data_IF_997480909365
#
_entry.id   IF_997480909365
#
_cell.length_a   1.000
_cell.length_b   1.000
_cell.length_c   1.000
_cell.angle_alpha   90.00
_cell.angle_beta   90.00
_cell.angle_gamma   90.00
#
_symmetry.space_group_name_H-M   'P 1'
#
loop_
_entity.id
_entity.type
_entity.pdbx_description
1 polymer ?
#
# COMPACT_ATOMS: atom_id res chain seq x y z
N UNK A 1 14.47 -17.22 -8.51
CA UNK A 1 14.38 -16.17 -9.69
C UNK A 1 15.56 -15.09 -8.75
N UNK A 2 15.97 -14.33 -9.90
CA UNK A 2 16.67 -12.83 -9.28
C UNK A 2 15.52 -11.69 -9.88
N UNK A 3 15.48 -10.85 -8.38
CA UNK A 3 14.55 -9.61 -8.27
C UNK A 3 14.55 -8.87 -8.06
N UNK A 4 14.80 -7.50 -8.83
CA UNK A 4 15.24 -6.17 -8.27
C UNK A 4 13.63 -5.38 -7.76
N UNK A 5 14.09 -4.91 -6.74
CA UNK A 5 12.73 -3.96 -6.26
C UNK A 5 13.45 -2.62 -6.02
N UNK A 6 12.66 -1.64 -7.00
CA UNK A 6 13.22 -0.30 -6.31
C UNK A 6 12.02 0.19 -5.65
N UNK A 7 12.15 1.22 -4.83
CA UNK A 7 11.54 1.39 -3.60
C UNK A 7 11.35 0.25 -2.32
N UNK A 8 12.95 -0.86 -2.37
CA UNK A 8 12.31 -1.34 -1.18
C UNK A 8 13.16 -1.71 0.11
N UNK A 9 13.44 0.04 0.35
CA UNK A 9 13.75 0.21 1.22
C UNK A 9 12.72 1.13 1.82
N UNK A 10 11.56 1.33 1.31
CA UNK A 10 9.92 1.89 1.91
C UNK A 10 9.49 0.56 2.50
N UNK A 11 8.40 0.90 3.09
CA UNK A 11 7.47 0.14 3.83
C UNK A 11 6.77 -1.01 2.71
N UNK A 12 6.30 -0.77 1.99
CA UNK A 12 5.66 -2.07 0.77
C UNK A 12 7.29 -3.03 0.76
N UNK A 13 7.89 -2.52 -0.08
CA UNK A 13 9.04 -2.48 -0.65
C UNK A 13 9.90 -3.55 0.77
N UNK A 14 9.96 -3.00 1.75
CA UNK A 14 10.85 -3.99 2.55
C UNK A 14 10.30 -5.18 3.01
N UNK A 15 9.05 -5.38 2.97
CA UNK A 15 8.07 -6.50 3.05
C UNK A 15 8.56 -7.23 2.17
N UNK A 16 8.44 -6.98 0.96
CA UNK A 16 8.65 -7.97 -0.29
C UNK A 16 10.00 -8.10 -0.11
N UNK A 17 10.95 -7.44 -0.20
CA UNK A 17 11.73 -7.71 0.24
C UNK A 17 12.22 -9.18 0.87
N UNK A 18 11.42 -9.19 2.14
CA UNK A 18 12.03 -10.65 3.19
C UNK A 18 11.28 -11.10 2.70
N UNK A 19 9.91 -10.98 2.14
CA UNK A 19 9.13 -12.52 1.52
C UNK A 19 9.63 -12.93 0.61
N UNK A 20 10.27 -12.27 -0.49
CA UNK A 20 10.90 -12.69 -2.07
C UNK A 20 12.27 -13.66 -1.49
N UNK A 21 12.94 -13.32 -0.49
CA UNK A 21 14.48 -13.84 0.29
C UNK A 21 13.43 -15.30 1.31
N UNK A 22 12.34 -15.01 1.64
CA UNK A 22 12.33 -16.17 2.27
C UNK A 22 11.44 -17.08 1.51
N UNK A 23 11.25 -17.08 0.33
CA UNK A 23 10.52 -17.66 -0.91
C UNK A 23 11.91 -18.51 -1.97
N UNK A 24 12.86 -18.18 -1.59
CA UNK A 24 14.32 -18.49 -1.71
C UNK A 24 14.39 -17.88 -3.49
N UNK A 25 14.22 -16.45 -3.37
CA UNK A 25 14.55 -15.21 -4.59
C UNK A 25 15.50 -15.00 -4.13
N UNK A 26 16.59 -14.63 -5.34
CA UNK A 26 17.88 -13.69 -5.36
C UNK A 26 17.33 -12.35 -5.12
N UNK A 27 17.33 -11.27 -4.13
CA UNK A 27 16.76 -9.71 -4.56
C UNK A 27 17.80 -8.78 -4.38
N UNK A 28 17.50 -8.33 -5.24
CA UNK A 28 18.32 -6.56 -5.36
C UNK A 28 17.55 -5.38 -4.55
N UNK A 29 17.45 -4.76 -4.09
CA UNK A 29 17.07 -3.49 -3.47
C UNK A 29 17.72 -2.14 -3.93
N UNK A 30 16.57 -1.52 -4.66
CA UNK A 30 17.37 -0.23 -5.11
C UNK A 30 16.56 0.76 -4.69
N UNK A 31 17.13 1.59 -3.88
CA UNK A 31 16.49 2.70 -2.77
C UNK A 31 17.70 4.13 -3.03
N UNK A 32 16.65 4.91 -2.73
CA UNK A 32 17.71 6.30 -2.06
C UNK A 32 17.75 6.86 -0.30
N UNK A 33 17.11 5.87 0.10
CA UNK A 33 16.77 5.89 1.46
C UNK A 33 16.03 7.43 1.90
N UNK A 34 15.49 7.96 1.17
CA UNK A 34 15.05 9.45 1.24
C UNK A 34 13.82 9.25 1.87
N UNK A 35 13.25 8.46 1.85
CA UNK A 35 11.40 7.96 2.40
C UNK A 35 12.21 6.45 3.20
N UNK A 36 12.48 6.04 3.18
CA UNK A 36 12.92 4.60 3.20
C UNK A 36 14.06 4.53 4.34
N UNK A 37 14.76 3.19 5.20
CA UNK A 37 15.80 2.95 5.63
C UNK A 37 16.33 1.89 5.50
N UNK A 38 17.69 2.37 5.98
CA UNK A 38 18.98 0.83 5.74
C UNK A 38 18.47 -0.60 6.31
N UNK A 39 17.82 0.05 8.00
CA UNK A 39 17.18 -1.02 8.98
C UNK A 39 16.18 -1.75 8.23
N UNK A 40 15.39 -0.72 7.63
CA UNK A 40 14.05 -2.12 6.89
C UNK A 40 14.90 -3.29 5.63
N UNK A 41 15.86 -3.05 5.52
CA UNK A 41 16.05 -4.01 4.19
C UNK A 41 16.90 -4.88 5.23
N UNK A 42 16.26 -6.64 4.35
CA UNK A 42 17.04 -7.44 5.14
C UNK A 42 18.40 -7.86 4.35
N UNK A 43 19.28 -7.76 5.71
CA UNK A 43 20.77 -7.96 5.26
C UNK A 43 21.04 -8.98 4.06
N UNK A 44 20.13 -10.27 3.95
CA UNK A 44 20.40 -11.09 2.76
C UNK A 44 20.15 -10.71 1.80
N UNK A 45 19.83 -9.32 1.26
CA UNK A 45 19.49 -8.58 0.27
C UNK A 45 20.71 -7.76 -0.46
N UNK A 46 20.53 -7.47 -1.56
CA UNK A 46 21.74 -6.99 -2.16
C UNK A 46 21.23 -5.22 -2.42
N UNK A 47 21.96 -4.43 -1.51
CA UNK A 47 21.48 -3.38 -1.70
C UNK A 47 22.42 -2.24 -2.56
N UNK A 48 21.80 -1.39 -3.39
CA UNK A 48 22.16 -0.90 -4.41
C UNK A 48 21.53 0.98 -3.43
N UNK A 49 22.08 1.73 -3.41
CA UNK A 49 21.93 3.18 -3.32
C UNK A 49 22.34 3.96 -4.38
N UNK A 50 20.94 3.90 -5.10
CA UNK A 50 20.65 5.02 -6.34
C UNK A 50 18.89 5.46 -6.67
N UNK A 51 18.96 6.41 -7.34
CA UNK A 51 18.09 6.99 -7.25
C UNK A 51 17.26 6.33 -9.22
N UNK A 52 16.43 5.89 -9.12
CA UNK A 52 15.89 5.32 -10.55
C UNK A 52 15.52 6.37 -11.42
N UNK A 53 16.17 7.82 -11.30
CA UNK A 53 16.28 8.60 -12.38
C UNK A 53 17.52 8.96 -13.06
N UNK A 54 18.34 8.28 -12.18
CA UNK A 54 19.76 8.14 -12.83
C UNK A 54 20.01 6.91 -13.72
N UNK A 55 20.63 7.40 -14.87
CA UNK A 55 21.25 6.78 -15.88
C UNK A 55 22.22 5.39 -16.06
N UNK A 56 22.79 5.61 -14.85
CA UNK A 56 23.49 4.21 -14.09
C UNK A 56 22.67 2.87 -13.46
N UNK A 57 21.26 3.13 -13.49
CA UNK A 57 20.25 2.07 -13.13
C UNK A 57 19.85 1.09 -14.72
N UNK A 58 20.08 1.53 -15.94
CA UNK A 58 20.13 0.89 -16.62
C UNK A 58 21.89 -0.44 -16.76
N UNK A 59 22.87 0.42 -16.83
CA UNK A 59 23.83 -0.58 -16.95
C UNK A 59 24.03 -1.64 -15.56
N UNK A 60 23.44 -0.79 -14.53
CA UNK A 60 23.31 -1.90 -13.10
C UNK A 60 22.15 -2.57 -13.60
N UNK A 61 21.43 -3.19 -14.07
CA UNK A 61 19.91 -3.52 -14.56
C UNK A 61 20.99 -4.70 -16.22
N UNK A 62 21.70 -4.37 -16.76
CA UNK A 62 22.15 -4.92 -17.56
C UNK A 62 23.36 -6.18 -17.35
N UNK A 63 24.14 -5.49 -15.97
CA UNK A 63 24.94 -6.49 -15.03
C UNK A 63 24.29 -7.66 -14.49
N UNK A 64 23.16 -7.07 -13.51
CA UNK A 64 22.69 -8.08 -12.47
C UNK A 64 21.56 -8.87 -13.13
N UNK A 65 20.86 -8.72 -14.71
CA UNK A 65 20.47 -9.13 -15.27
C UNK A 65 19.10 -9.88 -14.06
N UNK A 66 18.26 -9.39 -13.82
CA UNK A 66 17.22 -9.29 -12.66
C UNK A 66 16.00 -10.07 -13.94
N UNK A 67 15.32 -11.25 -13.76
CA UNK A 67 14.07 -11.60 -14.17
C UNK A 67 13.21 -11.12 -13.89
N UNK A 68 12.69 -10.40 -13.05
CA UNK A 68 11.82 -9.91 -12.94
C UNK A 68 11.98 -8.26 -11.69
N UNK A 69 11.29 -7.43 -12.43
CA UNK A 69 11.52 -5.59 -11.54
C UNK A 69 9.89 -5.42 -10.59
N UNK A 70 10.30 -5.48 -9.36
CA UNK A 70 9.03 -5.18 -8.57
C UNK A 70 9.14 -3.54 -8.33
N UNK A 71 8.71 -2.74 -8.87
CA UNK A 71 8.75 -1.15 -9.01
C UNK A 71 7.69 -0.55 -7.82
N UNK A 72 8.04 -0.42 -6.63
CA UNK A 72 7.58 0.45 -5.60
C UNK A 72 8.44 1.69 -5.70
N UNK A 73 8.97 2.22 -6.37
CA UNK A 73 9.77 3.40 -5.74
C UNK A 73 8.50 4.54 -6.23
N UNK A 74 8.30 5.61 -5.50
CA UNK A 74 7.43 6.76 -5.46
C UNK A 74 8.03 7.94 -4.38
N UNK A 75 7.48 9.03 -5.03
CA UNK A 75 7.94 9.97 -4.18
C UNK A 75 6.74 10.21 -3.38
N UNK A 76 6.62 10.80 -1.78
CA UNK A 76 5.99 11.21 -1.20
C UNK A 76 5.53 12.94 -1.16
N UNK A 77 4.19 13.24 -0.53
CA UNK A 77 4.22 14.81 -0.66
C UNK A 77 5.27 15.36 0.45
N UNK A 78 6.06 16.19 0.40
CA UNK A 78 7.04 16.32 1.49
C UNK A 78 6.23 17.95 2.07
N UNK A 79 5.58 17.87 3.44
CA UNK A 79 4.59 19.18 3.82
C UNK A 79 4.95 20.29 4.26
N UNK A 80 7.19 20.09 3.54
CA UNK A 80 8.16 21.41 4.05
C UNK A 80 7.79 22.32 2.10
N UNK A 81 7.46 21.07 1.27
CA UNK A 81 7.39 22.03 -0.15
C UNK A 81 6.34 22.38 -0.39
N UNK A 82 6.50 23.77 -1.06
CA UNK A 82 4.95 24.08 -1.79
C UNK A 82 4.28 23.07 -2.75
N UNK A 83 2.81 22.84 -2.96
CA UNK A 83 1.90 22.15 -3.88
C UNK A 83 2.98 21.60 -5.20
N UNK A 84 2.97 23.00 -5.82
CA UNK A 84 3.83 22.91 -7.35
C UNK A 84 4.84 22.64 -7.45
N UNK A 85 6.23 22.43 -6.39
CA UNK A 85 7.00 21.27 -5.67
C UNK A 85 6.78 19.87 -5.91
N UNK A 86 5.65 19.64 -5.23
CA UNK A 86 5.34 18.15 -4.62
C UNK A 86 5.31 17.57 -5.89
N UNK A 87 4.27 18.42 -6.83
CA UNK A 87 3.83 17.92 -7.94
C UNK A 87 4.70 17.40 -9.57
N UNK A 88 5.86 18.68 -9.33
CA UNK A 88 6.73 18.44 -10.08
C UNK A 88 7.69 17.15 -9.63
N UNK A 89 7.68 17.24 -8.61
CA UNK A 89 8.64 16.09 -8.05
C UNK A 89 8.03 14.61 -7.99
N UNK A 90 6.58 14.25 -7.72
CA UNK A 90 5.71 13.56 -8.76
C UNK A 90 6.13 13.40 -9.77
N UNK A 91 5.73 13.75 -10.92
CA UNK A 91 6.29 14.19 -12.22
C UNK A 91 7.49 13.16 -12.55
N UNK A 92 8.70 13.56 -11.61
CA UNK A 92 9.97 13.62 -12.26
C UNK A 92 10.26 11.71 -12.03
N UNK A 93 9.64 11.56 -10.58
CA UNK A 93 9.77 10.28 -9.87
C UNK A 93 9.00 9.38 -10.61
N UNK A 94 7.61 9.74 -10.71
CA UNK A 94 6.90 8.36 -10.91
C UNK A 94 6.37 8.56 -12.74
N UNK A 95 6.99 9.51 -13.77
CA UNK A 95 6.78 9.14 -14.93
C UNK A 95 8.76 9.16 -15.68
N UNK A 96 9.12 10.08 -14.97
CA UNK A 96 10.68 10.34 -15.69
C UNK A 96 11.40 8.47 -15.36
N UNK A 97 11.36 8.90 -13.76
CA UNK A 97 12.10 7.84 -13.49
C UNK A 97 11.63 6.29 -13.76
N UNK A 98 10.14 6.14 -13.80
CA UNK A 98 9.53 4.95 -14.41
C UNK A 98 10.21 4.56 -15.56
N UNK A 99 10.06 5.94 -16.52
CA UNK A 99 10.55 5.97 -17.96
C UNK A 99 11.94 5.18 -17.80
N UNK A 100 12.71 5.51 -17.13
CA UNK A 100 14.33 4.83 -17.25
C UNK A 100 14.02 4.00 -16.90
N UNK A 101 13.43 3.41 -15.59
CA UNK A 101 13.33 1.90 -14.74
C UNK A 101 12.99 1.24 -15.98
N UNK A 102 12.03 1.35 -17.08
CA UNK A 102 11.26 0.40 -18.52
C UNK A 102 12.54 0.52 -19.20
N UNK A 103 12.86 1.01 -19.29
CA UNK A 103 13.98 1.17 -20.46
C UNK A 103 14.95 0.09 -20.34
N UNK A 104 15.59 0.21 -19.23
CA UNK A 104 16.39 -0.56 -18.52
C UNK A 104 16.20 -1.84 -18.25
N UNK A 105 14.63 -1.85 -18.12
CA UNK A 105 13.98 -3.47 -17.82
C UNK A 105 14.14 -4.38 -19.47
N UNK A 106 13.68 -3.40 -20.62
CA UNK A 106 13.69 -3.54 -21.98
C UNK A 106 15.37 -4.10 -22.20
N UNK A 107 16.35 -3.35 -22.15
CA UNK A 107 17.78 -3.60 -22.54
C UNK A 107 18.33 -4.40 -21.90
N UNK A 108 17.65 -5.11 -20.26
CA UNK A 108 18.35 -6.23 -20.01
C UNK A 108 17.63 -7.32 -19.90
N UNK A 109 16.44 -7.86 -21.01
CA UNK A 109 15.49 -8.86 -20.90
C UNK A 109 15.02 -9.23 -19.93
N UNK A 110 14.33 -7.99 -19.45
CA UNK A 110 13.26 -8.89 -17.96
C UNK A 110 12.30 -9.19 -18.58
N UNK A 111 11.82 -10.14 -18.04
CA UNK A 111 11.06 -11.34 -18.28
C UNK A 111 9.40 -11.14 -17.72
N UNK A 112 9.17 -10.01 -16.97
CA UNK A 112 8.10 -9.53 -16.09
C UNK A 112 8.67 -7.93 -15.33
N UNK A 113 7.56 -7.13 -15.66
CA UNK A 113 7.74 -5.95 -14.92
C UNK A 113 6.17 -5.90 -13.81
N UNK A 114 6.35 -5.62 -12.74
CA UNK A 114 5.58 -5.40 -11.65
C UNK A 114 5.13 -3.96 -10.64
N UNK A 115 4.13 -3.78 -11.44
CA UNK A 115 4.16 -2.04 -11.17
C UNK A 115 3.21 -1.86 -10.42
N UNK A 116 3.82 -1.53 -8.43
CA UNK A 116 2.89 -0.75 -7.74
C UNK A 116 2.12 0.57 -8.15
N UNK A 117 0.85 0.32 -8.45
CA UNK A 117 -0.18 1.60 -8.93
C UNK A 117 -1.33 1.92 -7.74
N UNK A 118 -1.79 2.72 -7.38
CA UNK A 118 -2.88 3.39 -6.72
C UNK A 118 -4.16 2.45 -7.02
N UNK A 119 -5.51 3.17 -5.65
CA UNK A 119 -6.27 2.61 -6.06
C UNK A 119 -7.52 3.56 -5.62
N UNK A 120 -7.66 3.62 -4.19
CA UNK A 120 -8.61 4.59 -3.81
C UNK A 120 -9.06 6.04 -4.59
N UNK A 121 -7.38 6.42 -4.94
CA UNK A 121 -7.76 8.02 -5.65
C UNK A 121 -7.91 7.82 -7.06
N UNK A 122 -8.17 7.00 -7.49
CA UNK A 122 -8.39 6.98 -9.06
C UNK A 122 -9.53 7.25 -9.80
N UNK A 123 -10.86 6.94 -8.47
CA UNK A 123 -11.76 6.67 -9.09
C UNK A 123 -12.76 8.50 -8.23
N UNK A 124 -13.32 9.19 -9.58
CA UNK A 124 -14.14 9.98 -9.10
C UNK A 124 -15.55 9.46 -8.51
N UNK A 125 -16.34 10.08 -7.35
CA UNK A 125 -17.57 9.87 -6.98
C UNK A 125 -18.34 10.32 -7.91
N UNK A 126 -19.09 9.96 -9.19
CA UNK A 126 -20.45 10.35 -9.51
C UNK A 126 -21.47 11.19 -8.43
N UNK A 127 -21.43 12.71 -9.08
CA UNK A 127 -22.47 13.21 -8.35
C UNK A 127 -24.04 13.01 -8.02
N UNK A 128 -23.83 11.89 -8.75
CA UNK A 128 -25.54 10.96 -8.79
C UNK A 128 -25.56 10.58 -7.46
N UNK A 129 -24.36 9.98 -6.88
CA UNK A 129 -24.24 9.74 -5.74
C UNK A 129 -24.43 10.16 -4.44
N UNK A 130 -24.06 11.69 -4.31
CA UNK A 130 -24.12 12.58 -3.13
C UNK A 130 -25.75 12.45 -3.26
N UNK A 131 -26.18 12.94 -4.73
CA UNK A 131 -27.99 12.97 -4.29
C UNK A 131 -29.17 11.96 -4.15
N UNK A 132 -28.20 10.81 -3.91
CA UNK A 132 -29.32 9.34 -3.70
C UNK A 132 -29.28 9.03 -2.69
N UNK A 133 -28.40 9.34 -1.63
CA UNK A 133 -27.95 8.74 -0.14
C UNK A 133 -27.23 7.57 -0.13
N UNK A 134 -26.84 7.20 0.75
CA UNK A 134 -25.69 6.02 0.85
C UNK A 134 -26.32 4.65 0.34
N UNK A 135 -25.68 4.69 -0.89
CA UNK A 135 -24.95 3.49 -2.10
C UNK A 135 -23.67 2.96 -1.62
N UNK A 136 -23.11 1.83 -1.20
CA UNK A 136 -21.65 1.41 -1.11
C UNK A 136 -21.28 1.30 -2.66
N UNK A 137 -20.61 1.66 -3.22
CA UNK A 137 -20.36 1.75 -4.49
C UNK A 137 -19.29 0.80 -4.57
N UNK A 138 -19.09 -0.57 -5.38
CA UNK A 138 -17.98 -1.64 -5.62
C UNK A 138 -17.58 -0.97 -7.13
N UNK A 139 -16.10 -0.88 -6.83
CA UNK A 139 -15.26 -0.17 -8.36
C UNK A 139 -14.42 -0.97 -8.64
N UNK A 140 -14.59 -1.95 -10.21
CA UNK A 140 -13.98 -2.94 -10.74
C UNK A 140 -12.92 -2.05 -11.74
N UNK A 141 -11.95 -2.65 -11.92
CA UNK A 141 -10.60 -2.10 -12.71
C UNK A 141 -11.11 -1.34 -14.08
N UNK A 142 -11.72 -2.03 -14.45
CA UNK A 142 -12.99 -1.23 -16.23
C UNK A 142 -13.31 0.54 -15.96
N UNK A 143 -13.77 0.48 -14.51
CA UNK A 143 -14.15 2.11 -13.99
C UNK A 143 -13.36 3.05 -14.89
N UNK A 144 -14.16 4.14 -14.99
CA UNK A 144 -13.25 5.38 -15.47
C UNK A 144 -12.27 5.91 -14.65
N UNK A 145 -11.43 6.25 -14.74
CA UNK A 145 -9.90 6.85 -13.90
C UNK A 145 -10.09 8.61 -13.92
N UNK A 146 -10.39 8.94 -12.65
CA UNK A 146 -10.54 10.61 -12.61
C UNK A 146 -9.56 11.06 -11.74
N UNK A 147 -8.15 11.23 -11.87
CA UNK A 147 -7.55 11.25 -10.87
C UNK A 147 -7.15 12.65 -10.67
N UNK A 148 -7.64 13.02 -9.36
CA UNK A 148 -7.20 14.21 -8.94
C UNK A 148 -6.20 15.34 -8.31
N UNK A 149 -5.41 14.90 -7.37
CA UNK A 149 -4.46 14.34 -7.30
C UNK A 149 -2.81 14.42 -7.86
N UNK A 150 -1.92 14.82 -7.50
CA UNK A 150 -0.91 14.79 -8.43
C UNK A 150 -0.22 13.53 -8.83
N UNK A 151 -0.01 12.50 -7.27
CA UNK A 151 0.26 11.88 -7.46
C UNK A 151 -0.44 10.86 -8.18
N UNK A 152 -1.83 10.66 -8.05
CA UNK A 152 -3.01 9.45 -8.61
C UNK A 152 -2.72 9.80 -10.39
N UNK A 153 -2.61 11.29 -10.38
CA UNK A 153 -2.30 11.60 -12.28
C UNK A 153 -1.34 10.87 -12.32
N UNK A 154 -0.15 11.05 -12.05
CA UNK A 154 1.15 9.98 -12.40
C UNK A 154 1.33 8.41 -12.00
N UNK A 155 0.56 8.11 -11.62
CA UNK A 155 0.55 6.77 -11.33
C UNK A 155 -0.48 6.43 -12.52
N UNK A 156 -1.25 7.20 -12.47
CA UNK A 156 -2.38 6.25 -14.01
C UNK A 156 -1.47 6.71 -15.38
N UNK A 157 -0.93 7.80 -15.34
CA UNK A 157 -0.11 8.03 -16.35
C UNK A 157 0.81 6.85 -17.10
N UNK A 158 1.48 6.27 -15.49
CA UNK A 158 2.41 5.18 -15.00
C UNK A 158 1.56 3.78 -15.96
N UNK A 159 0.71 3.76 -15.43
CA UNK A 159 -0.31 2.51 -15.92
C UNK A 159 0.29 2.41 -17.67
N UNK A 160 -0.24 3.66 -18.27
CA UNK A 160 -0.30 4.18 -19.99
C UNK A 160 0.98 3.82 -20.44
N UNK A 161 2.36 4.20 -19.64
CA UNK A 161 3.85 3.92 -20.28
C UNK A 161 3.84 2.49 -19.71
N UNK A 162 3.27 1.62 -18.82
CA UNK A 162 3.64 0.04 -18.74
C UNK A 162 3.21 -0.51 -19.67
N UNK A 163 1.88 -0.37 -20.25
CA UNK A 163 0.94 -1.00 -20.70
C UNK A 163 1.58 -0.48 -22.60
N UNK A 164 1.97 0.37 -23.02
CA UNK A 164 3.14 0.80 -23.85
C UNK A 164 3.89 0.34 -24.22
N UNK A 165 4.75 -0.37 -22.93
CA UNK A 165 6.29 -0.86 -23.19
C UNK A 165 5.79 -2.53 -23.49
N UNK A 166 4.79 -3.12 -22.81
CA UNK A 166 4.59 -4.28 -23.13
C UNK A 166 4.01 -4.33 -25.15
N UNK A 167 3.07 -3.36 -25.42
CA UNK A 167 2.86 -3.61 -26.81
C UNK A 167 3.94 -3.22 -27.73
N UNK A 168 5.29 -2.94 -27.72
CA UNK A 168 5.66 -2.04 -28.19
C UNK A 168 7.35 -3.01 -28.08
N UNK A 169 7.83 -3.34 -26.96
CA UNK A 169 9.09 -3.97 -26.74
C UNK A 169 8.30 -5.45 -26.42
N UNK A 170 7.40 -6.02 -26.05
CA UNK A 170 6.77 -7.08 -25.71
C UNK A 170 7.52 -6.95 -24.09
N UNK A 171 7.69 -6.41 -23.05
CA UNK A 171 7.85 -6.43 -21.66
C UNK A 171 6.71 -7.02 -21.01
N UNK A 172 6.46 -8.29 -20.74
CA UNK A 172 5.30 -8.38 -19.87
C UNK A 172 4.89 -7.85 -18.68
N UNK A 173 3.54 -7.75 -18.31
CA UNK A 173 3.90 -7.23 -16.86
C UNK A 173 2.46 -7.13 -16.16
N UNK A 174 2.65 -6.62 -14.77
CA UNK A 174 1.45 -6.73 -13.68
C UNK A 174 1.57 -5.97 -12.94
N UNK A 175 -0.23 -4.87 -13.28
CA UNK A 175 -0.18 -3.73 -12.64
C UNK A 175 -0.92 -4.08 -11.31
N UNK A 176 -0.40 -3.37 -10.01
CA UNK A 176 -1.35 -4.15 -8.93
C UNK A 176 -1.98 -2.78 -8.27
N UNK A 177 -3.24 -2.11 -8.20
CA UNK A 177 -3.97 -0.53 -7.61
C UNK A 177 -4.15 -1.33 -6.35
N UNK A 178 -3.21 -1.00 -5.45
CA UNK A 178 -3.00 -1.19 -3.95
C UNK A 178 -4.44 -0.23 -3.23
N UNK A 179 -5.67 -1.26 -2.45
CA UNK A 179 -6.05 -0.20 -1.43
C UNK A 179 -5.33 0.26 -0.38
N UNK A 180 -5.75 1.38 0.65
CA UNK A 180 -4.95 1.85 1.18
C UNK A 180 -4.02 1.20 2.52
N UNK A 181 -2.70 0.74 2.13
CA UNK A 181 -2.32 -0.20 2.79
C UNK A 181 -2.07 -0.10 4.14
N UNK A 182 -2.26 -0.92 5.18
CA UNK A 182 -1.41 -0.70 6.34
C UNK A 182 -0.35 -1.81 6.76
N UNK A 183 0.17 -1.66 7.81
CA UNK A 183 0.73 -2.64 9.18
C UNK A 183 1.94 -2.29 9.35
N UNK A 184 2.64 -2.91 10.21
CA UNK A 184 3.79 -2.55 10.72
C UNK A 184 4.91 -1.75 10.37
N UNK A 185 5.49 -0.30 10.67
CA UNK A 185 6.34 -0.06 10.06
C UNK A 185 7.14 0.75 11.04
N UNK A 186 7.69 1.36 10.94
CA UNK A 186 8.97 1.90 11.99
C UNK A 186 7.85 3.01 11.88
N UNK A 187 7.66 3.46 13.28
CA UNK A 187 6.65 4.93 13.79
C UNK A 187 7.19 6.22 13.30
N UNK A 188 8.67 6.66 12.42
CA UNK A 188 9.33 7.70 11.48
C UNK A 188 8.97 7.58 10.55
N UNK A 189 8.13 6.61 9.66
CA UNK A 189 7.87 6.35 8.30
C UNK A 189 6.31 6.26 8.70
N UNK A 190 6.23 5.82 9.33
CA UNK A 190 4.65 5.56 9.53
C UNK A 190 3.63 7.12 8.94
N UNK A 191 3.22 6.57 8.14
CA UNK A 191 1.79 7.97 7.79
C UNK A 191 0.74 7.51 8.06
N UNK A 192 0.46 6.28 7.79
CA UNK A 192 -1.17 5.54 8.08
C UNK A 192 -1.77 6.11 9.67
N UNK A 193 -2.72 6.00 9.86
CA UNK A 193 -3.32 6.90 11.10
C UNK A 193 -3.22 5.31 12.27
N UNK A 194 -3.22 4.57 11.66
CA UNK A 194 -3.31 2.86 12.39
C UNK A 194 -1.94 3.00 13.81
N UNK A 195 -0.64 3.04 12.78
CA UNK A 195 0.45 3.13 13.19
C UNK A 195 0.64 4.49 15.12
N UNK A 196 0.02 5.47 14.28
CA UNK A 196 -0.05 6.63 15.31
C UNK A 196 -1.01 6.46 16.02
N UNK A 197 -2.28 5.81 16.01
CA UNK A 197 -3.51 5.58 17.69
C UNK A 197 -2.76 4.15 18.26
N UNK A 198 -1.97 3.23 17.71
CA UNK A 198 -1.01 2.48 18.29
C UNK A 198 -0.32 3.34 19.44
N UNK A 199 0.76 3.92 18.64
CA UNK A 199 1.89 4.76 19.18
C UNK A 199 0.98 5.68 20.74
N UNK A 200 -0.10 6.28 20.25
CA UNK A 200 -0.56 7.48 21.37
C UNK A 200 -1.25 6.40 22.02
N UNK A 201 -2.00 5.47 21.81
CA UNK A 201 -2.28 4.40 22.91
C UNK A 201 -1.51 3.76 24.03
N UNK A 202 -0.73 3.62 23.08
CA UNK A 202 0.11 2.56 24.01
C UNK A 202 1.13 3.63 25.28
N UNK A 203 1.29 4.66 24.14
CA UNK A 203 1.70 5.87 25.38
C UNK A 203 0.59 6.60 26.60
N UNK A 204 -0.37 6.09 26.81
CA UNK A 204 -1.38 6.49 27.35
C UNK A 204 -1.73 7.55 27.03
N UNK A 205 -1.76 8.17 25.65
CA UNK A 205 -1.74 9.45 25.44
C UNK A 205 -2.99 9.63 24.28
N UNK A 206 -4.16 10.99 24.48
CA UNK A 206 -4.99 10.96 23.82
C UNK A 206 -4.82 11.19 22.37
N UNK A 207 -5.31 10.33 20.81
CA UNK A 207 -4.96 10.73 19.73
C UNK A 207 -5.99 11.80 19.56
N UNK A 208 -5.33 12.48 18.22
CA UNK A 208 -5.87 13.29 17.54
C UNK A 208 -6.58 13.09 16.07
N UNK A 209 -7.90 13.20 16.17
CA UNK A 209 -8.53 12.32 14.47
C UNK A 209 -8.64 13.86 13.97
N UNK A 210 -7.81 14.33 12.77
CA UNK A 210 -8.23 15.67 11.93
C UNK A 210 -8.66 15.19 10.56
N UNK A 211 -9.65 16.14 10.28
CA UNK A 211 -10.68 15.78 8.77
C UNK A 211 -11.61 15.11 9.09
N UNK A 212 -11.98 14.69 7.78
CA UNK A 212 -13.14 13.88 7.40
C UNK A 212 -12.73 12.39 8.03
N UNK A 213 -13.39 12.56 9.39
CA UNK A 213 -13.96 11.11 10.33
C UNK A 213 -14.03 9.93 9.50
N UNK A 214 -15.58 10.32 8.55
CA UNK A 214 -16.23 9.63 7.92
C UNK A 214 -15.93 9.01 6.63
N UNK A 215 -15.26 9.99 6.35
CA UNK A 215 -14.76 9.30 4.70
C UNK A 215 -14.18 7.87 4.88
N UNK A 216 -14.71 6.73 4.10
CA UNK A 216 -14.88 5.32 4.20
C UNK A 216 -13.95 4.81 2.91
N UNK A 217 -12.63 4.21 3.26
CA UNK A 217 -12.00 4.13 1.96
C UNK A 217 -11.71 2.23 2.22
N UNK A 218 -11.43 1.56 1.12
CA UNK A 218 -10.81 0.28 0.87
C UNK A 218 -9.15 0.27 1.98
N UNK A 219 -9.56 -0.41 3.23
CA UNK A 219 -8.08 -0.35 3.97
C UNK A 219 -7.20 -1.92 3.56
N UNK A 220 -6.32 -2.41 3.19
CA UNK A 220 -5.85 -3.55 3.27
C UNK A 220 -4.83 -3.92 4.08
N UNK A 221 -4.40 -5.14 4.61
CA UNK A 221 -2.95 -5.55 5.44
C UNK A 221 -2.13 -5.72 4.56
N UNK A 222 -1.05 -5.29 5.13
CA UNK A 222 0.35 -5.58 4.34
C UNK A 222 0.58 -7.17 3.91
N UNK A 223 0.48 -8.29 4.98
CA UNK A 223 0.34 -9.38 5.13
C UNK A 223 -0.73 -9.82 3.81
N UNK A 224 -1.93 -9.46 3.11
CA UNK A 224 -1.99 -9.72 2.02
C UNK A 224 -1.90 -9.09 0.59
N UNK A 225 -1.19 -7.99 0.54
CA UNK A 225 -0.41 -7.41 0.11
C UNK A 225 0.96 -8.00 -0.55
N UNK A 226 1.83 -8.73 -0.11
CA UNK A 226 2.82 -9.32 0.45
C UNK A 226 2.11 -10.80 -0.73
N UNK A 227 1.00 -11.18 0.21
CA UNK A 227 0.73 -12.51 -0.58
C UNK A 227 0.39 -12.50 -1.85
N UNK A 228 0.14 -11.48 -2.74
CA UNK A 228 -0.38 -10.62 -3.64
C UNK A 228 0.56 -10.51 -4.64
N UNK A 229 1.58 -9.98 -4.15
CA UNK A 229 2.64 -9.98 -4.69
C UNK A 229 3.40 -11.37 -5.29
N UNK A 230 3.75 -12.32 -4.20
CA UNK A 230 4.10 -13.70 -4.16
C UNK A 230 3.16 -14.65 -5.83
N UNK A 231 2.11 -14.59 -5.26
CA UNK A 231 1.33 -14.52 -6.68
C UNK A 231 2.01 -14.19 -7.75
N UNK A 232 1.86 -13.39 -7.64
CA UNK A 232 1.71 -12.17 -9.47
C UNK A 232 3.40 -12.56 -9.81
N UNK A 233 4.27 -13.04 -8.95
CA UNK A 233 5.79 -13.20 -9.69
C UNK A 233 5.41 -14.64 -10.98
N UNK A 234 4.30 -15.30 -11.03
CA UNK A 234 3.78 -16.50 -11.90
C UNK A 234 2.96 -16.55 -12.84
N UNK A 235 2.38 -15.29 -12.12
CA UNK A 235 1.01 -15.25 -12.62
C UNK A 235 0.38 -13.56 -12.71
N UNK A 236 -1.24 -13.58 -13.41
CA UNK A 236 -1.30 -12.27 -13.56
C UNK A 236 -0.98 -11.71 -14.84
N UNK A 237 -0.45 -11.93 -15.96
CA UNK A 237 0.32 -11.47 -16.94
C UNK A 237 -0.28 -10.75 -17.72
N UNK A 238 0.36 -9.49 -18.15
CA UNK A 238 -0.73 -8.39 -19.01
C UNK A 238 -2.29 -8.25 -18.10
N UNK A 239 -1.90 -8.18 -17.13
CA UNK A 239 -3.56 -7.83 -16.25
C UNK A 239 -3.38 -6.59 -15.18
N UNK A 240 -4.22 -5.64 -15.28
CA UNK A 240 -4.17 -5.11 -13.94
C UNK A 240 -5.05 -5.28 -12.95
N UNK A 241 -4.90 -5.41 -11.80
CA UNK A 241 -5.80 -5.64 -10.76
C UNK A 241 -6.15 -5.19 -9.61
N UNK A 242 -6.96 -5.34 -8.63
CA UNK A 242 -6.73 -4.25 -7.30
C UNK A 242 -6.72 -5.32 -5.85
N UNK A 243 -5.78 -4.85 -5.41
CA UNK A 243 -5.49 -5.60 -3.93
C UNK A 243 -6.08 -4.80 -3.08
N UNK A 244 -7.00 -5.09 -2.56
CA UNK A 244 -8.20 -4.58 -1.91
C UNK A 244 -8.42 -5.58 -0.86
N UNK A 245 -8.98 -4.98 0.34
CA UNK A 245 -9.84 -5.77 0.92
C UNK A 245 -11.55 -6.03 0.50
N UNK A 246 -12.08 -5.66 0.20
CA UNK A 246 -13.36 -5.47 -0.46
C UNK A 246 -14.42 -5.00 0.38
N UNK A 247 -13.63 -4.19 1.61
CA UNK A 247 -14.74 -3.57 2.74
C UNK A 247 -14.14 -2.10 2.85
N UNK A 248 -14.86 -1.28 3.26
CA UNK A 248 -14.52 0.13 3.74
C UNK A 248 -14.93 0.52 4.81
N UNK A 249 -13.45 1.20 5.80
CA UNK A 249 -13.81 1.80 7.20
C UNK A 249 -13.23 3.06 7.01
N UNK A 250 -14.38 4.05 8.37
CA UNK A 250 -13.44 5.17 7.95
C UNK A 250 -12.23 5.22 9.07
N UNK A 251 -11.81 6.46 9.71
CA UNK A 251 -10.43 6.72 10.47
C UNK A 251 -10.93 6.45 11.85
N UNK A 252 -12.48 6.54 12.31
CA UNK A 252 -13.32 6.43 13.54
C UNK A 252 -13.04 4.60 13.31
N UNK A 253 -13.20 3.73 12.65
CA UNK A 253 -13.25 2.60 12.52
C UNK A 253 -11.86 1.80 12.64
N UNK A 254 -10.95 2.33 12.24
CA UNK A 254 -9.41 2.17 12.72
C UNK A 254 -9.27 2.42 13.98
N UNK A 255 -9.52 3.61 14.37
CA UNK A 255 -9.13 3.99 16.00
C UNK A 255 -10.02 3.25 17.08
N UNK A 256 -11.11 2.68 16.66
CA UNK A 256 -12.15 1.91 17.46
C UNK A 256 -11.46 0.21 17.48
N UNK A 257 -10.84 -0.13 16.26
CA UNK A 257 -9.64 -1.35 15.88
C UNK A 257 -9.01 -1.77 17.04
N UNK A 258 -7.97 -0.56 16.74
CA UNK A 258 -7.09 -0.40 18.08
C UNK A 258 -7.15 -0.30 19.25
N UNK A 259 -8.27 0.52 19.53
CA UNK A 259 -8.39 0.53 21.04
C UNK A 259 -8.90 -0.45 21.92
N UNK A 260 -9.60 -1.31 21.05
CA UNK A 260 -10.37 -2.00 21.28
C UNK A 260 -9.32 -4.12 21.93
N UNK A 261 -8.39 -3.59 20.43
CA UNK A 261 -6.99 -4.57 20.61
C UNK A 261 -6.41 -4.08 21.72
N UNK A 262 -6.32 -3.37 22.50
CA UNK A 262 -5.33 -2.73 23.66
C UNK A 262 -6.15 -2.58 24.56
N UNK A 263 -7.34 -2.83 24.45
CA UNK A 263 -8.33 -2.47 26.10
C UNK A 263 -8.34 -1.22 26.54
N UNK A 264 -8.30 -0.45 25.50
CA UNK A 264 -8.10 1.25 25.79
C UNK A 264 -9.40 1.76 25.64
N UNK A 265 -9.25 2.49 26.93
CA UNK A 265 -11.08 3.50 27.29
C UNK A 265 -11.09 4.73 27.08
N UNK A 266 -9.19 5.18 26.22
CA UNK A 266 -8.98 6.60 26.06
C UNK A 266 -9.72 6.84 25.01
N UNK A 267 -10.62 8.16 24.49
CA UNK A 267 -11.08 8.91 23.53
C UNK A 267 -10.65 9.62 22.51
N UNK A 268 -10.95 9.48 21.27
CA UNK A 268 -9.89 10.76 20.52
C UNK A 268 -10.62 11.67 20.66
N UNK A 269 -9.66 12.86 20.49
CA UNK A 269 -10.34 14.53 20.16
C UNK A 269 -10.04 14.70 18.71
N UNK A 270 -11.36 14.77 18.45
CA UNK A 270 -11.77 15.56 17.11
C UNK A 270 -11.59 16.84 16.87
N UNK A 271 -11.01 17.30 16.06
CA UNK A 271 -10.02 18.71 15.69
C UNK A 271 -11.49 19.28 14.59
N UNK A 272 -12.14 18.87 14.02
CA UNK A 272 -12.64 18.81 12.81
C UNK A 272 -14.32 18.71 13.31
N UNK A 273 -15.31 19.58 13.19
CA UNK A 273 -16.85 18.88 13.45
C UNK A 273 -17.06 17.42 11.90
N UNK A 274 -17.22 16.80 13.03
CA UNK A 274 -17.95 15.37 11.84
C UNK A 274 -19.09 16.02 11.05
N UNK A 275 -19.03 16.86 10.17
CA UNK A 275 -19.68 16.94 9.22
C UNK A 275 -19.98 15.62 8.90
N UNK A 276 -21.58 15.55 8.71
CA UNK A 276 -21.85 13.96 8.26
C UNK A 276 -22.24 14.11 6.91
N UNK A 277 -20.91 14.42 6.21
CA UNK A 277 -20.67 14.56 4.58
C UNK A 277 -21.35 12.86 4.84
N UNK A 278 -22.44 12.88 3.93
CA UNK A 278 -22.53 11.36 3.53
C UNK A 278 -21.98 10.85 2.40
N UNK A 279 -20.39 10.43 2.94
CA UNK A 279 -18.96 10.00 1.86
C UNK A 279 -19.83 8.62 2.04
N UNK A 280 -20.34 8.45 0.67
CA UNK A 280 -20.60 7.38 0.24
C UNK A 280 -18.99 6.07 0.63
N UNK A 281 -19.24 4.93 0.46
CA UNK A 281 -18.36 4.09 0.93
C UNK A 281 -17.81 3.64 -0.57
N UNK A 282 -16.40 3.71 -0.44
CA UNK A 282 -15.98 3.16 -1.82
C UNK A 282 -15.42 1.90 -1.71
N UNK A 283 -15.53 0.78 -1.97
CA UNK A 283 -15.19 -0.49 -2.21
C UNK A 283 -14.21 -1.17 -3.15
N UNK A 284 -13.35 -1.35 -3.76
CA UNK A 284 -12.67 -2.13 -4.63
C UNK A 284 -12.68 -3.54 -5.05
N UNK A 285 -13.29 -3.67 -5.94
CA UNK A 285 -13.51 -5.12 -6.43
C UNK A 285 -12.20 -5.60 -6.77
N UNK A 286 -12.14 -7.31 -5.93
CA UNK A 286 -10.82 -7.74 -6.11
C UNK A 286 -11.15 -9.00 -6.63
N UNK A 287 -12.76 -9.38 -7.13
CA UNK A 287 -13.00 -10.35 -8.23
C UNK A 287 -11.81 -10.61 -9.23
N UNK A 288 -11.53 -10.25 -9.94
CA UNK A 288 -10.33 -10.00 -10.85
C UNK A 288 -9.05 -10.73 -10.49
N UNK A 289 -8.78 -10.65 -9.30
CA UNK A 289 -7.17 -10.88 -8.89
C UNK A 289 -7.44 -12.62 -8.12
N UNK A 290 -8.72 -12.26 -8.02
CA UNK A 290 -9.20 -14.00 -7.72
C UNK A 290 -9.24 -14.98 -8.40
N UNK A 291 -9.92 -14.37 -9.60
CA UNK A 291 -9.81 -15.35 -10.38
C UNK A 291 -8.58 -15.44 -11.49
N UNK A 292 -7.84 -14.61 -11.41
CA UNK A 292 -6.71 -14.51 -12.32
C UNK A 292 -5.20 -15.71 -11.49
N UNK A 293 -5.56 -15.39 -9.68
CA UNK A 293 -4.60 -16.33 -9.31
C UNK A 293 -5.33 -16.68 -8.15
N UNK A 294 -6.34 -16.56 -7.89
CA UNK A 294 -6.94 -17.54 -6.67
C UNK A 294 -6.41 -17.01 -5.28
N UNK A 295 -5.96 -15.69 -5.66
CA UNK A 295 -5.75 -14.68 -4.22
C UNK A 295 -7.22 -13.97 -3.72
N UNK A 296 -7.24 -13.84 -2.71
CA UNK A 296 -8.43 -13.31 -1.91
C UNK A 296 -7.34 -12.65 -0.39
N UNK A 297 -7.90 -11.44 0.22
CA UNK A 297 -7.65 -10.92 1.83
C UNK A 297 -8.08 -12.26 2.34
N UNK A 298 -6.90 -12.45 3.31
CA UNK A 298 -7.63 -13.09 4.55
C UNK A 298 -7.81 -12.76 5.81
N UNK A 299 -7.30 -11.57 5.69
CA UNK A 299 -7.44 -10.76 7.49
C UNK A 299 -8.42 -9.35 7.07
N UNK A 300 -9.51 -9.59 8.19
CA UNK A 300 -10.58 -8.14 8.14
C UNK A 300 -9.91 -7.25 8.57
N UNK A 301 -10.67 -6.32 8.99
CA UNK A 301 -9.83 -5.06 10.03
C UNK A 301 -9.76 -5.40 10.82
N UNK A 302 -10.05 -6.20 11.76
CA UNK A 302 -10.12 -6.11 12.95
C UNK A 302 -9.04 -7.60 13.14
N UNK A 303 -8.92 -8.18 12.69
CA UNK A 303 -7.94 -9.71 12.08
C UNK A 303 -6.23 -9.16 12.52
N UNK A 304 -6.32 -8.08 11.25
CA UNK A 304 -4.85 -6.95 10.83
C UNK A 304 -5.20 -6.29 11.65
N UNK A 305 -5.61 -5.44 12.22
CA UNK A 305 -5.31 -4.43 13.39
C UNK A 305 -5.13 -5.15 14.17
N UNK A 306 -5.22 -6.73 14.89
CA UNK A 306 -4.62 -7.00 16.22
C UNK A 306 -3.08 -7.71 15.57
N UNK A 307 -3.29 -9.04 14.39
CA UNK A 307 -1.73 -8.56 13.97
C UNK A 307 -0.52 -7.48 13.68
N UNK A 308 -1.13 -6.17 13.37
CA UNK A 308 -0.16 -5.22 13.54
C UNK A 308 0.58 -4.63 14.37
N UNK A 309 -0.63 -4.66 15.82
CA UNK A 309 -0.53 -4.10 16.97
C UNK A 309 0.39 -5.45 17.94
N UNK A 310 0.42 -6.60 17.70
CA UNK A 310 1.18 -7.74 18.63
C UNK A 310 2.90 -7.33 17.64
N UNK A 311 2.87 -7.23 16.27
CA UNK A 311 4.09 -6.80 15.87
C UNK A 311 4.92 -5.70 16.57
N UNK A 312 4.02 -4.67 16.51
CA UNK A 312 4.10 -3.20 16.66
C UNK A 312 5.11 -3.54 18.30
N UNK A 313 4.16 -4.27 19.11
CA UNK A 313 4.36 -4.60 20.56
C UNK A 313 5.75 -5.25 20.80
N UNK A 314 5.94 -6.22 19.73
CA UNK A 314 6.89 -7.19 19.37
C UNK A 314 8.05 -6.31 19.39
N UNK A 315 8.42 -5.90 18.53
CA UNK A 315 9.42 -4.69 18.12
C UNK A 315 9.91 -3.63 18.99
N UNK A 316 9.14 -2.92 19.57
CA UNK A 316 8.92 -2.02 20.53
C UNK A 316 9.18 -2.10 22.17
N UNK A 317 9.00 -3.46 22.26
CA UNK A 317 9.65 -3.94 23.64
C UNK A 317 8.18 -3.36 24.25
N UNK A 318 6.94 -3.56 23.64
CA UNK A 318 5.98 -2.93 24.61
C UNK A 318 4.78 -4.85 25.23
N UNK A 319 4.30 -4.88 25.90
CA UNK A 319 3.80 -5.85 26.63
C UNK A 319 2.36 -5.35 25.72
N UNK A 320 1.53 -7.07 25.51
CA UNK A 320 0.32 -6.30 25.01
C UNK A 320 -0.61 -7.09 26.05
N UNK A 321 -1.65 -6.13 26.59
CA UNK A 321 -2.59 -6.28 27.79
C UNK A 321 -3.27 -7.72 27.10
N UNK A 322 -3.00 -8.50 28.56
CA UNK A 322 -3.42 -9.48 29.11
C UNK A 322 -4.65 -10.07 28.67
N UNK A 323 -5.80 -9.55 28.43
CA UNK A 323 -7.37 -9.53 28.32
C UNK A 323 -7.13 -9.35 26.42
N UNK A 324 -6.19 -8.85 25.72
CA UNK A 324 -6.25 -8.96 24.38
C UNK A 324 -5.72 -10.34 24.11
N UNK A 325 -5.26 -11.47 24.72
CA UNK A 325 -4.75 -12.67 24.15
C UNK A 325 -5.71 -13.72 24.62
N UNK A 326 -6.66 -13.31 25.45
CA UNK A 326 -7.77 -14.32 25.53
C UNK A 326 -8.62 -14.07 24.40
N UNK A 327 -9.20 -13.00 23.90
CA UNK A 327 -10.27 -12.73 22.83
C UNK A 327 -9.68 -13.92 21.55
N UNK A 328 -8.60 -14.22 21.61
CA UNK A 328 -8.26 -15.34 19.95
C UNK A 328 -8.93 -16.70 20.35
N UNK A 329 -9.14 -17.12 21.43
CA UNK A 329 -9.51 -18.43 21.52
C UNK A 329 -10.91 -18.64 21.63
N UNK A 330 -11.95 -17.93 21.36
CA UNK A 330 -12.92 -18.07 21.29
C UNK A 330 -13.83 -17.35 19.90
N UNK A 331 -13.96 -18.70 18.84
CA UNK A 331 -14.62 -18.24 17.77
C UNK A 331 -16.12 -17.96 18.07
N UNK A 332 -16.58 -17.02 18.56
CA UNK A 332 -17.83 -16.38 18.94
C UNK A 332 -17.76 -14.67 18.54
N UNK A 333 -18.49 -15.21 17.03
CA UNK A 333 -19.19 -13.95 16.49
C UNK A 333 -19.92 -12.57 17.45
N UNK A 334 -19.21 -12.22 17.61
CA UNK A 334 -19.81 -10.84 18.39
C UNK A 334 -21.02 -10.13 17.61
N UNK A 335 -21.93 -10.36 17.95
CA UNK A 335 -23.17 -8.90 17.29
C UNK A 335 -23.02 -8.40 18.52
N UNK A 336 -22.46 -6.83 18.33
CA UNK A 336 -22.21 -5.75 19.24
C UNK A 336 -23.93 -5.73 18.94
N UNK A 337 -25.04 -5.82 19.70
CA UNK A 337 -26.51 -5.37 20.05
C UNK A 337 -26.58 -3.75 20.06
N UNK A 338 -27.23 -2.98 19.50
CA UNK A 338 -27.90 -1.77 19.38
C UNK A 338 -28.41 -1.50 20.74
N UNK A 339 -28.66 -1.12 21.81
CA UNK A 339 -29.42 -0.35 22.59
C UNK A 339 -28.80 1.59 22.65
#
# INVERSE_FOLDING_TARGET
>A
MKIAITGGAGFIGSHLTKAYLDAGHDVLVVDTLRHGSLEAIDPRARFYHMDIRDGALQSLFQRERPDIVSHHAASRPEARLPLEENALLDADVHVRGLLNVLEGCVEASVSKFIFASGGNGFYERPETMERAGKVDSVVDEDAPLRPLKPYDITKVAGEGYVRYFTRQYGLPHTILRYADVYGEMDVKLAQHPLTYFISMLLEQRRPIIRGAADEARDHICIDDVVRANLCVLTRGQNQTLHISSGESHNVSDLFRAVATCLCSEIEPLYLSPVLSSTSAAWTLDNTRARVAFGWRPERDLVAGVQWVVERFCERHGWDMPVEAVYNTSSNERYLVGAR
#
